data_IF_735655223735
#
_entry.id   IF_735655223735
#
_cell.length_a   1.000
_cell.length_b   1.000
_cell.length_c   1.000
_cell.angle_alpha   90.00
_cell.angle_beta   90.00
_cell.angle_gamma   90.00
#
_symmetry.space_group_name_H-M   'P 1'
#
loop_
_entity.id
_entity.type
_entity.pdbx_description
1 polymer ?
#
# COMPACT_ATOMS: atom_id res chain seq x y z
N UNK A 1 3.51 28.51 -31.88
CA UNK A 1 3.69 27.71 -30.77
C UNK A 1 2.65 26.81 -30.62
N UNK A 2 3.47 25.54 -30.50
CA UNK A 2 2.51 24.08 -30.27
C UNK A 2 2.69 24.32 -28.82
N UNK A 3 1.69 24.80 -27.80
CA UNK A 3 1.16 24.12 -26.95
C UNK A 3 1.39 22.60 -26.59
N UNK A 4 2.17 22.03 -26.21
CA UNK A 4 2.36 20.91 -25.89
C UNK A 4 1.45 20.27 -24.76
N UNK A 5 0.08 19.76 -24.94
CA UNK A 5 -0.97 20.00 -23.96
C UNK A 5 -0.53 18.67 -23.56
N UNK A 6 0.23 19.00 -21.88
CA UNK A 6 0.84 17.77 -20.95
C UNK A 6 -0.87 16.76 -21.02
N UNK A 7 -1.21 15.10 -21.45
CA UNK A 7 -2.16 14.62 -21.34
C UNK A 7 -2.09 14.37 -19.82
N UNK A 8 -3.13 14.81 -18.88
CA UNK A 8 -3.30 14.64 -17.65
C UNK A 8 -3.24 12.65 -17.76
N UNK A 9 -2.64 12.58 -16.07
CA UNK A 9 -2.44 11.01 -15.94
C UNK A 9 -3.72 10.65 -15.59
N UNK A 10 -4.06 9.17 -16.34
CA UNK A 10 -5.45 8.41 -16.11
C UNK A 10 -5.68 8.44 -14.48
N UNK A 11 -4.86 8.06 -13.82
CA UNK A 11 -4.82 8.10 -12.22
C UNK A 11 -5.17 8.99 -11.68
N UNK A 12 -5.38 10.56 -11.93
CA UNK A 12 -6.24 11.51 -11.82
C UNK A 12 -7.61 11.60 -12.23
N UNK A 13 -7.65 11.57 -13.41
CA UNK A 13 -8.65 11.57 -14.45
C UNK A 13 -9.89 10.27 -13.88
N UNK A 14 -8.93 9.39 -13.75
CA UNK A 14 -10.23 8.19 -13.39
C UNK A 14 -10.11 7.68 -11.69
N UNK A 15 -9.55 9.01 -11.17
CA UNK A 15 -9.79 8.89 -9.93
C UNK A 15 -11.56 8.58 -9.13
N UNK A 16 -11.85 7.81 -8.31
CA UNK A 16 -13.10 7.44 -8.23
C UNK A 16 -13.62 9.16 -7.25
N UNK A 17 -14.93 9.53 -7.58
CA UNK A 17 -15.44 10.83 -6.72
C UNK A 17 -16.96 10.37 -6.03
N UNK A 18 -16.93 9.29 -6.03
CA UNK A 18 -18.47 8.57 -5.08
C UNK A 18 -17.70 7.04 -4.95
N UNK A 19 -18.69 6.44 -3.75
CA UNK A 19 -18.37 5.63 -3.62
C UNK A 19 -18.75 4.24 -4.75
N UNK A 20 -19.80 4.71 -5.80
CA UNK A 20 -20.37 3.85 -6.95
C UNK A 20 -19.27 3.51 -7.66
N UNK A 21 -18.36 4.45 -8.21
CA UNK A 21 -17.27 4.49 -8.96
C UNK A 21 -15.86 3.93 -8.16
N UNK A 22 -15.94 3.56 -6.76
CA UNK A 22 -15.12 2.88 -6.23
C UNK A 22 -14.73 1.46 -6.12
N UNK A 23 -13.73 1.52 -6.59
CA UNK A 23 -13.16 -0.49 -7.05
C UNK A 23 -12.79 -0.75 -5.40
N UNK A 24 -13.77 -1.88 -4.82
CA UNK A 24 -14.04 -2.09 -3.34
C UNK A 24 -14.91 -3.62 -3.21
N UNK A 25 -14.08 -4.37 -2.61
CA UNK A 25 -15.36 -5.73 -2.01
C UNK A 25 -16.88 -5.40 -2.45
N UNK A 26 -17.76 -5.87 -2.81
CA UNK A 26 -18.74 -5.68 -3.09
C UNK A 26 -19.79 -5.73 -1.72
N UNK A 27 -18.78 -6.67 -0.72
CA UNK A 27 -19.82 -6.40 0.71
C UNK A 27 -19.18 -5.61 1.27
N UNK A 28 -18.02 -5.21 1.60
CA UNK A 28 -17.39 -3.54 2.51
C UNK A 28 -18.21 -2.52 1.66
N UNK A 29 -18.61 -2.44 0.18
CA UNK A 29 -19.46 -1.39 -0.36
C UNK A 29 -20.77 -1.04 0.01
N UNK A 30 -21.59 -2.54 -0.03
CA UNK A 30 -22.88 -2.50 0.80
C UNK A 30 -22.72 -1.64 1.82
N UNK A 31 -22.40 -2.49 2.86
CA UNK A 31 -21.44 -1.84 4.11
C UNK A 31 -21.74 -0.46 4.52
N UNK A 32 -20.80 0.71 3.39
CA UNK A 32 -20.97 1.74 3.08
C UNK A 32 -22.01 2.41 2.88
N UNK A 33 -22.34 1.67 2.02
CA UNK A 33 -24.15 2.38 1.03
C UNK A 33 -24.94 2.67 2.45
N UNK A 34 -24.67 1.41 3.17
CA UNK A 34 -26.13 1.37 4.48
C UNK A 34 -25.50 2.12 5.48
N UNK A 35 -24.41 2.66 5.62
CA UNK A 35 -24.00 3.38 6.79
C UNK A 35 -23.99 4.75 6.49
N UNK A 36 -23.91 5.38 5.27
CA UNK A 36 -24.35 6.13 4.34
C UNK A 36 -25.94 6.71 4.31
N UNK A 37 -26.82 5.28 3.75
CA UNK A 37 -27.98 5.59 3.91
C UNK A 37 -28.58 6.18 4.92
N UNK A 38 -28.28 5.55 6.31
CA UNK A 38 -29.09 5.33 7.82
C UNK A 38 -28.11 6.56 8.73
N UNK A 39 -27.10 7.22 7.89
CA UNK A 39 -26.28 8.14 8.72
C UNK A 39 -25.70 7.44 9.86
N UNK A 40 -25.34 6.16 10.07
CA UNK A 40 -25.00 5.28 11.27
C UNK A 40 -23.34 5.34 10.97
N UNK A 41 -22.59 6.43 11.22
CA UNK A 41 -21.66 6.68 11.16
C UNK A 41 -20.55 5.80 12.39
N UNK A 42 -19.55 5.40 12.54
CA UNK A 42 -18.72 4.73 13.81
C UNK A 42 -17.26 5.25 13.50
N UNK A 43 -16.29 5.42 14.29
CA UNK A 43 -14.82 5.35 13.72
C UNK A 43 -14.86 4.37 13.38
N UNK A 44 -13.62 4.48 12.51
CA UNK A 44 -13.15 3.29 11.92
C UNK A 44 -11.57 3.43 11.56
N UNK A 45 -10.79 2.60 11.12
CA UNK A 45 -9.55 2.48 10.22
C UNK A 45 -9.36 1.62 9.09
N UNK A 46 -8.89 2.61 7.99
CA UNK A 46 -8.68 2.05 6.65
C UNK A 46 -7.13 1.21 6.72
N UNK A 47 -6.80 0.02 6.52
CA UNK A 47 -5.76 -0.28 6.29
C UNK A 47 -5.09 -0.78 4.84
N UNK A 48 -4.37 -1.04 4.68
CA UNK A 48 -4.05 -1.76 2.71
C UNK A 48 -2.50 -0.76 2.32
N UNK A 49 -2.10 -1.68 1.41
CA UNK A 49 -0.56 -0.90 1.29
C UNK A 49 -1.15 0.70 0.48
N UNK A 50 0.26 1.42 0.42
CA UNK A 50 0.35 2.35 -0.52
C UNK A 50 -0.49 2.15 -1.50
N UNK A 51 -1.31 3.18 -2.14
CA UNK A 51 -2.04 3.40 -3.62
C UNK A 51 -3.03 2.38 -3.51
N UNK A 52 -3.45 1.61 -2.36
CA UNK A 52 -5.16 0.81 -2.61
C UNK A 52 -6.20 2.02 -2.40
N UNK A 53 -6.23 3.13 -1.90
CA UNK A 53 -6.80 3.97 -1.91
C UNK A 53 -7.75 4.75 -1.07
N UNK A 54 -7.11 4.48 0.24
CA UNK A 54 -7.45 4.53 1.71
C UNK A 54 -8.04 6.27 2.05
N UNK A 55 -7.01 7.27 1.60
CA UNK A 55 -6.65 8.42 1.71
C UNK A 55 -8.60 8.68 0.76
N UNK A 56 -8.92 8.28 -0.38
CA UNK A 56 -9.73 8.46 -1.67
C UNK A 56 -11.07 7.90 -0.83
N UNK A 57 -10.95 6.51 -0.10
CA UNK A 57 -12.57 6.67 0.27
C UNK A 57 -13.04 7.00 1.03
N UNK A 58 -12.04 7.81 2.38
CA UNK A 58 -11.93 8.76 3.76
C UNK A 58 -13.01 9.57 3.17
N UNK A 59 -11.97 10.33 2.11
CA UNK A 59 -12.38 11.62 1.41
C UNK A 59 -14.21 11.75 0.57
N UNK A 60 -14.36 10.14 -0.13
CA UNK A 60 -15.56 10.01 -0.69
C UNK A 60 -17.02 10.05 0.40
N UNK A 61 -16.12 9.07 1.36
CA UNK A 61 -16.99 8.87 2.33
C UNK A 61 -17.62 10.15 3.30
N UNK A 62 -16.84 10.93 3.60
CA UNK A 62 -17.38 11.99 3.83
C UNK A 62 -18.18 13.05 2.94
N UNK A 63 -17.75 13.29 1.83
CA UNK A 63 -18.61 13.95 0.78
C UNK A 63 -19.96 13.31 0.98
N UNK A 64 -20.00 11.74 0.51
CA UNK A 64 -21.59 11.22 0.38
C UNK A 64 -22.34 11.64 1.47
N UNK A 65 -21.76 11.36 2.97
CA UNK A 65 -22.22 12.21 4.35
C UNK A 65 -22.55 13.49 4.14
N UNK A 66 -22.08 14.35 3.53
CA UNK A 66 -21.93 16.45 3.75
C UNK A 66 -21.57 16.17 5.24
N UNK A 67 -20.36 16.10 5.97
CA UNK A 67 -19.97 16.38 7.16
C UNK A 67 -18.87 17.70 6.93
N UNK A 68 -18.93 17.82 7.85
CA UNK A 68 -17.54 19.24 8.28
C UNK A 68 -16.06 18.02 8.40
N UNK A 69 -15.24 18.62 8.07
CA UNK A 69 -14.02 17.35 7.82
C UNK A 69 -12.68 18.56 8.08
N UNK A 70 -11.84 17.76 8.98
CA UNK A 70 -10.71 17.98 9.27
C UNK A 70 -9.82 17.18 8.83
N UNK A 71 -8.74 17.22 7.77
CA UNK A 71 -7.74 16.24 7.04
C UNK A 71 -6.53 16.90 7.77
N UNK A 72 -5.42 15.92 8.47
CA UNK A 72 -4.26 15.71 9.14
C UNK A 72 -3.70 14.77 8.35
N UNK A 73 -2.19 15.14 7.82
CA UNK A 73 -1.35 14.16 7.48
C UNK A 73 -0.13 13.69 8.75
N UNK A 74 -0.59 12.45 8.79
CA UNK A 74 0.43 12.27 10.51
C UNK A 74 1.68 12.29 9.86
N UNK A 75 2.24 12.12 8.92
CA UNK A 75 3.30 11.96 7.95
C UNK A 75 4.64 13.15 8.41
N UNK A 76 3.85 14.39 8.44
CA UNK A 76 4.31 15.75 8.56
C UNK A 76 3.80 16.18 9.69
N UNK A 77 2.70 15.92 10.32
CA UNK A 77 1.72 16.82 11.46
C UNK A 77 1.67 15.46 12.59
N UNK A 78 2.36 14.53 12.85
CA UNK A 78 1.85 13.54 13.70
C UNK A 78 2.40 13.41 14.84
N UNK A 79 2.46 14.73 15.51
CA UNK A 79 2.45 15.32 16.58
C UNK A 79 1.49 15.56 17.88
N UNK A 80 1.55 15.41 18.84
CA UNK A 80 0.99 15.97 19.99
C UNK A 80 0.24 17.49 20.15
N UNK A 81 1.11 18.28 19.20
CA UNK A 81 0.80 19.54 19.05
C UNK A 81 -0.37 19.92 18.03
N UNK A 82 -0.42 19.10 17.38
CA UNK A 82 -1.56 19.23 16.12
C UNK A 82 -2.61 18.78 16.91
N UNK A 83 -2.82 18.02 17.72
CA UNK A 83 -3.66 16.96 18.11
C UNK A 83 -4.59 18.29 19.18
N UNK A 84 -3.57 18.89 20.18
CA UNK A 84 -3.85 19.86 21.11
C UNK A 84 -4.79 21.08 19.92
N UNK A 85 -3.73 21.98 19.56
CA UNK A 85 -4.09 23.20 18.62
C UNK A 85 -4.92 22.92 17.35
N UNK A 86 -5.53 21.84 16.73
CA UNK A 86 -6.30 21.68 15.83
C UNK A 86 -7.28 20.36 15.79
N UNK A 87 -7.04 19.24 16.20
CA UNK A 87 -8.36 18.19 16.55
C UNK A 87 -8.84 18.63 17.25
N UNK A 88 -8.44 18.83 18.73
CA UNK A 88 -9.00 19.25 19.91
C UNK A 88 -10.25 20.69 19.37
N UNK A 89 -9.99 21.92 19.28
CA UNK A 89 -10.44 22.36 18.99
C UNK A 89 -11.62 22.39 18.29
N UNK A 90 -11.19 21.85 17.06
CA UNK A 90 -12.31 21.08 15.89
C UNK A 90 -13.66 20.14 16.18
N UNK A 91 -12.86 19.15 17.34
CA UNK A 91 -14.17 18.61 18.35
C UNK A 91 -14.92 18.80 18.83
N UNK A 92 -14.30 20.17 19.78
CA UNK A 92 -15.30 21.30 20.63
C UNK A 92 -15.76 21.70 20.29
N UNK A 93 -15.91 22.68 18.96
CA UNK A 93 -16.56 23.75 18.54
C UNK A 93 -17.88 22.83 17.67
N UNK A 94 -18.99 23.65 17.52
CA UNK A 94 -19.89 23.12 17.48
C UNK A 94 -20.40 23.34 16.13
N UNK A 95 -21.16 22.45 15.00
CA UNK A 95 -21.00 22.61 14.00
C UNK A 95 -22.40 23.44 13.71
N UNK A 96 -21.82 24.45 12.57
CA UNK A 96 -22.55 25.37 12.17
C UNK A 96 -24.00 25.37 11.65
N UNK A 97 -24.04 23.87 11.13
CA UNK A 97 -25.53 23.30 10.33
C UNK A 97 -25.59 22.10 11.07
N UNK A 98 -25.17 21.34 11.84
CA UNK A 98 -25.80 20.54 12.70
C UNK A 98 -25.59 19.42 11.61
N UNK A 99 -23.91 19.36 10.91
CA UNK A 99 -22.97 18.47 10.38
C UNK A 99 -22.35 17.56 10.84
N UNK A 100 -22.56 16.47 10.74
CA UNK A 100 -21.43 15.37 11.23
C UNK A 100 -19.75 15.47 11.20
N UNK A 101 -19.08 15.62 12.64
CA UNK A 101 -17.87 16.07 11.98
C UNK A 101 -17.25 14.98 11.77
N UNK A 102 -15.88 15.03 10.95
CA UNK A 102 -15.42 13.91 10.47
C UNK A 102 -13.40 14.18 10.98
N UNK A 103 -12.55 13.52 11.56
CA UNK A 103 -11.31 14.07 11.68
C UNK A 103 -11.17 13.06 11.21
N UNK A 104 -9.78 12.87 9.74
CA UNK A 104 -9.14 12.09 9.05
C UNK A 104 -8.02 12.21 9.16
N UNK A 105 -7.28 11.05 9.83
CA UNK A 105 -5.52 10.96 9.96
C UNK A 105 -4.95 10.01 9.21
N UNK A 106 -4.14 10.51 8.32
CA UNK A 106 -4.06 9.98 7.39
C UNK A 106 -2.31 9.28 7.91
N UNK A 107 -2.19 8.33 7.42
CA UNK A 107 -0.78 7.46 7.62
C UNK A 107 -0.61 7.35 9.30
N UNK A 108 -2.05 7.05 9.78
CA UNK A 108 -1.64 7.48 11.80
C UNK A 108 -0.49 6.35 12.11
N UNK A 109 0.14 5.43 11.34
CA UNK A 109 1.15 4.22 11.52
C UNK A 109 2.71 4.95 11.40
N UNK A 110 2.98 6.23 10.59
CA UNK A 110 3.93 7.14 10.42
C UNK A 110 4.54 8.04 11.65
N UNK A 111 3.34 8.35 12.11
CA UNK A 111 3.94 8.56 13.44
C UNK A 111 4.13 8.06 14.83
N UNK A 112 4.37 7.05 14.41
CA UNK A 112 5.22 6.12 15.23
C UNK A 112 6.92 6.24 14.89
N UNK A 113 7.24 6.81 13.78
CA UNK A 113 8.39 7.07 14.07
C UNK A 113 9.16 8.23 14.10
N UNK A 114 8.59 9.06 14.88
CA UNK A 114 9.09 10.05 15.60
C UNK A 114 8.89 10.81 17.02
N UNK A 115 9.24 9.09 17.50
CA UNK A 115 9.07 9.04 19.22
C UNK A 115 7.88 8.84 19.91
N UNK A 116 6.85 8.89 19.36
CA UNK A 116 5.77 9.04 20.15
C UNK A 116 4.49 7.53 20.45
N UNK A 117 4.86 6.95 21.03
CA UNK A 117 3.49 6.54 21.69
C UNK A 117 2.63 7.55 21.98
N UNK A 118 3.41 8.43 22.38
CA UNK A 118 2.56 9.42 23.15
C UNK A 118 1.67 10.33 22.17
N UNK A 119 1.57 10.37 21.08
CA UNK A 119 0.86 10.68 19.66
C UNK A 119 -0.35 9.69 19.87
N UNK A 120 -0.31 8.31 19.90
CA UNK A 120 -1.17 7.53 19.74
C UNK A 120 -1.91 7.59 20.88
N UNK A 121 -1.69 7.31 22.20
CA UNK A 121 -2.23 7.18 23.35
C UNK A 121 -3.06 8.33 23.55
N UNK A 122 -2.37 9.96 22.99
CA UNK A 122 -3.47 11.04 23.34
C UNK A 122 -4.73 11.24 22.34
N UNK A 123 -4.32 10.74 21.15
CA UNK A 123 -5.37 10.35 19.84
C UNK A 123 -6.26 9.72 20.49
N UNK A 124 -6.06 8.23 21.54
CA UNK A 124 -6.83 7.41 21.77
C UNK A 124 -7.62 7.92 23.09
N UNK A 125 -7.14 8.83 23.99
CA UNK A 125 -7.54 9.76 24.55
C UNK A 125 -9.25 10.83 23.70
N UNK A 126 -8.71 11.26 23.00
CA UNK A 126 -9.35 12.65 22.19
C UNK A 126 -10.92 11.83 21.57
N UNK A 127 -9.73 9.92 21.13
CA UNK A 127 -11.25 9.85 20.20
C UNK A 127 -12.92 8.95 21.30
N UNK A 128 -12.37 9.05 22.58
CA UNK A 128 -13.05 8.63 23.84
C UNK A 128 -14.06 9.75 23.98
N UNK A 129 -13.16 11.17 24.60
CA UNK A 129 -13.67 12.14 24.41
C UNK A 129 -14.49 13.07 23.61
N UNK A 130 -14.71 12.72 22.63
CA UNK A 130 -15.39 13.29 21.53
C UNK A 130 -16.43 12.04 20.24
N UNK A 131 -17.08 11.49 21.31
CA UNK A 131 -17.77 10.10 20.54
C UNK A 131 -19.32 10.77 20.21
N UNK A 132 -19.45 12.08 20.99
CA UNK A 132 -20.66 12.27 20.80
C UNK A 132 -21.29 12.56 19.47
N UNK A 133 -20.42 13.89 18.59
CA UNK A 133 -20.65 14.04 17.17
C UNK A 133 -19.42 14.11 16.29
N UNK A 134 -18.12 13.40 16.96
CA UNK A 134 -16.91 13.75 15.91
C UNK A 134 -16.63 11.84 15.43
N UNK A 135 -16.46 11.73 14.47
CA UNK A 135 -15.86 10.59 14.14
C UNK A 135 -14.67 10.53 13.43
N UNK A 136 -14.06 9.77 13.93
CA UNK A 136 -12.60 9.39 13.18
C UNK A 136 -12.06 8.37 12.42
N UNK A 137 -11.91 8.93 11.12
CA UNK A 137 -11.44 8.21 10.05
C UNK A 137 -9.61 8.08 10.34
N UNK A 138 -9.14 6.90 10.79
CA UNK A 138 -8.10 7.06 9.85
C UNK A 138 -7.39 6.12 9.37
N UNK A 139 -5.99 6.02 8.71
CA UNK A 139 -6.01 5.30 7.30
C UNK A 139 -4.20 4.91 7.81
N UNK A 140 -4.01 3.75 7.68
CA UNK A 140 -2.64 2.98 8.13
C UNK A 140 -2.17 2.18 7.16
N UNK A 141 -0.74 1.88 6.77
CA UNK A 141 -0.42 0.54 5.57
C UNK A 141 -0.04 -0.23 6.57
N UNK A 142 0.66 -0.12 7.99
CA UNK A 142 1.04 -1.08 8.87
C UNK A 142 -0.14 -1.35 9.90
N UNK A 143 -1.28 -1.94 10.16
CA UNK A 143 -1.67 -1.63 11.32
C UNK A 143 -1.32 -2.09 12.97
N UNK A 144 -0.62 -2.89 12.77
CA UNK A 144 0.68 -3.64 13.61
C UNK A 144 1.34 -2.17 14.50
N UNK A 145 1.57 -1.00 13.79
CA UNK A 145 2.12 -0.28 13.81
C UNK A 145 1.50 0.70 14.71
N UNK A 146 -0.18 0.48 14.82
CA UNK A 146 -0.65 1.47 15.36
C UNK A 146 -1.26 0.88 16.85
N UNK A 147 -1.36 1.36 17.81
CA UNK A 147 -1.43 0.88 19.24
C UNK A 147 -3.05 0.16 19.21
N UNK A 148 -3.18 -0.94 19.73
CA UNK A 148 -4.15 -1.50 20.20
C UNK A 148 -5.27 -1.03 20.51
N UNK A 149 -5.43 -0.37 21.51
CA UNK A 149 -5.77 0.78 22.25
C UNK A 149 -6.95 2.21 21.29
N UNK A 150 -6.09 2.31 20.24
CA UNK A 150 -6.83 3.16 19.13
C UNK A 150 -7.93 2.27 17.98
N UNK A 151 -7.41 0.94 17.88
CA UNK A 151 -7.76 0.39 17.11
C UNK A 151 -8.83 -0.36 17.48
N UNK A 152 -9.11 -0.74 18.65
CA UNK A 152 -10.26 -1.28 19.80
C UNK A 152 -11.12 -0.10 19.51
N UNK A 153 -10.87 0.86 18.75
CA UNK A 153 -12.07 2.61 18.93
C UNK A 153 -12.36 2.88 17.57
N UNK A 154 -11.81 2.56 16.27
CA UNK A 154 -11.55 2.44 15.36
C UNK A 154 -11.30 1.25 15.01
N UNK A 155 -12.25 0.59 14.58
CA UNK A 155 -12.08 -0.86 13.92
C UNK A 155 -11.57 -1.07 12.60
N UNK A 156 -10.40 -1.60 12.34
CA UNK A 156 -9.98 -2.26 10.98
C UNK A 156 -10.56 -2.59 10.11
N UNK A 157 -11.11 -1.59 8.76
CA UNK A 157 -11.39 -2.23 7.58
C UNK A 157 -10.23 -2.64 6.54
N UNK A 158 -10.00 -3.68 6.27
CA UNK A 158 -9.60 -3.88 4.95
C UNK A 158 -9.76 -3.47 3.63
N UNK A 159 -8.83 -2.95 2.69
CA UNK A 159 -9.07 -2.30 1.71
C UNK A 159 -8.76 -3.12 0.40
N UNK A 160 -9.32 -3.92 0.15
CA UNK A 160 -9.13 -5.19 -1.17
C UNK A 160 -10.56 -4.77 -2.46
N UNK A 161 -9.54 -5.80 -3.43
CA UNK A 161 -10.72 -5.91 -4.22
C UNK A 161 -10.43 -7.20 -5.13
N UNK A 162 -11.37 -7.34 -5.91
CA UNK A 162 -11.69 -8.68 -6.29
C UNK A 162 -11.08 -8.76 -8.06
N UNK A 163 -10.20 -9.72 -9.07
CA UNK A 163 -9.84 -9.74 -10.26
C UNK A 163 -11.65 -9.58 -11.12
N UNK A 164 -12.60 -9.33 -10.97
CA UNK A 164 -14.07 -9.12 -11.11
C UNK A 164 -13.77 -7.98 -10.79
N UNK A 165 -13.64 -7.03 -9.68
CA UNK A 165 -14.22 -5.50 -9.52
C UNK A 165 -12.72 -4.86 -10.45
N UNK A 166 -11.62 -5.25 -10.51
CA UNK A 166 -10.95 -5.17 -11.65
C UNK A 166 -11.28 -5.11 -12.75
N UNK A 167 -11.59 -5.88 -13.37
CA UNK A 167 -12.20 -6.22 -14.67
C UNK A 167 -13.02 -4.90 -14.98
N UNK A 168 -14.02 -5.13 -14.25
CA UNK A 168 -15.12 -3.73 -14.32
C UNK A 168 -14.65 -2.25 -14.52
N UNK A 169 -13.85 -2.06 -13.85
CA UNK A 169 -13.17 -0.85 -13.82
C UNK A 169 -11.99 -0.53 -14.65
N UNK A 170 -11.02 -1.70 -15.30
CA UNK A 170 -10.57 -1.54 -16.25
C UNK A 170 -11.22 -1.52 -17.76
N UNK A 171 -12.26 -2.05 -17.84
CA UNK A 171 -13.27 -2.30 -18.75
C UNK A 171 -13.66 -0.74 -19.41
N UNK A 172 -14.88 -0.20 -17.90
CA UNK A 172 -14.84 1.15 -17.98
C UNK A 172 -13.97 2.34 -18.54
N UNK A 173 -13.07 2.68 -17.86
CA UNK A 173 -11.77 3.50 -18.59
C UNK A 173 -11.54 3.10 -19.97
N UNK A 174 -11.38 1.71 -20.60
CA UNK A 174 -10.76 1.43 -21.93
C UNK A 174 -11.81 1.66 -22.59
N UNK A 175 -13.52 1.69 -22.32
CA UNK A 175 -14.99 2.10 -23.14
C UNK A 175 -14.40 3.66 -23.18
N UNK A 176 -14.57 4.14 -21.85
CA UNK A 176 -14.63 5.86 -22.14
C UNK A 176 -13.38 6.35 -22.85
N UNK A 177 -12.01 5.73 -22.85
CA UNK A 177 -11.12 6.24 -23.86
C UNK A 177 -11.25 5.48 -25.49
N UNK A 178 -12.22 5.17 -25.38
CA UNK A 178 -12.80 4.25 -27.15
C UNK A 178 -11.02 3.25 -27.73
N UNK A 179 -10.60 2.49 -26.54
CA UNK A 179 -9.26 1.50 -26.83
C UNK A 179 -10.23 0.47 -26.99
N UNK A 180 -9.38 0.05 -28.26
CA UNK A 180 -10.21 -1.43 -29.00
C UNK A 180 -9.08 -2.39 -27.67
N UNK A 181 -9.82 -3.41 -27.60
CA UNK A 181 -9.09 -4.74 -27.11
C UNK A 181 -10.26 -5.49 -27.41
N UNK A 182 -9.49 -7.19 -27.30
CA UNK A 182 -10.25 -8.27 -27.50
C UNK A 182 -10.59 -8.90 -25.69
N UNK A 183 -10.92 -9.97 -25.63
CA UNK A 183 -11.11 -10.65 -24.89
C UNK A 183 -10.10 -11.16 -24.54
N UNK A 184 -9.02 -11.93 -24.95
CA UNK A 184 -7.70 -12.47 -24.51
C UNK A 184 -6.62 -11.25 -23.95
N UNK A 185 -6.66 -10.54 -24.63
CA UNK A 185 -5.81 -9.21 -24.30
C UNK A 185 -6.39 -8.26 -22.68
N UNK A 186 -7.38 -8.49 -22.59
CA UNK A 186 -8.04 -7.88 -21.27
C UNK A 186 -7.60 -8.97 -20.20
N UNK A 187 -7.88 -10.34 -20.73
CA UNK A 187 -7.42 -11.63 -19.45
C UNK A 187 -6.27 -11.12 -18.89
N UNK A 188 -5.38 -11.23 -20.18
CA UNK A 188 -3.62 -11.13 -19.82
C UNK A 188 -3.58 -9.94 -19.11
N UNK A 189 -3.98 -8.60 -19.88
CA UNK A 189 -3.64 -7.76 -18.44
C UNK A 189 -4.50 -7.88 -17.47
N UNK A 190 -4.95 -8.38 -16.90
CA UNK A 190 -6.02 -8.90 -15.75
C UNK A 190 -4.71 -9.45 -14.64
N UNK A 191 -4.69 -10.55 -15.84
CA UNK A 191 -3.45 -11.84 -14.70
C UNK A 191 -2.21 -10.88 -14.41
N UNK A 192 -1.89 -9.98 -15.74
CA UNK A 192 -0.46 -9.20 -15.66
C UNK A 192 -0.65 -7.83 -14.44
N UNK A 193 -1.49 -7.26 -14.28
CA UNK A 193 -1.51 -6.38 -13.64
C UNK A 193 -2.12 -7.03 -11.89
N UNK A 194 -2.72 -7.87 -11.91
CA UNK A 194 -2.76 -8.47 -10.43
C UNK A 194 -1.86 -8.72 -9.69
N UNK A 195 -0.61 -9.05 -10.30
CA UNK A 195 0.58 -8.91 -9.38
C UNK A 195 1.49 -7.33 -8.23
N UNK A 196 0.83 -6.40 -9.16
CA UNK A 196 0.35 -5.03 -7.95
C UNK A 196 -0.65 -4.69 -7.01
N UNK A 197 -1.57 -5.98 -7.14
CA UNK A 197 -2.27 -5.90 -6.54
C UNK A 197 -2.02 -5.61 -4.83
N UNK A 198 -2.50 -4.74 -3.75
CA UNK A 198 -3.80 -4.00 -4.38
C UNK A 198 -4.05 -2.34 -4.66
N UNK A 199 -2.77 -2.31 -5.36
CA UNK A 199 -2.24 -0.80 -5.60
C UNK A 199 -2.55 -0.76 -7.06
N UNK A 200 -4.13 -0.04 -6.91
CA UNK A 200 -5.04 0.35 -8.16
C UNK A 200 -4.32 1.41 -9.23
N UNK A 201 -3.64 2.34 -8.24
CA UNK A 201 -3.33 3.34 -8.57
C UNK A 201 -2.00 3.49 -9.97
N UNK A 202 -0.95 2.17 -9.37
CA UNK A 202 -0.13 1.27 -9.78
C UNK A 202 -0.54 0.88 -11.42
N UNK A 203 -1.72 -0.29 -11.29
CA UNK A 203 -2.80 -1.01 -11.85
C UNK A 203 -3.33 0.40 -13.29
N UNK A 204 -3.15 1.19 -12.96
CA UNK A 204 -4.40 2.50 -13.86
C UNK A 204 -2.83 3.36 -14.86
N UNK A 205 -1.94 3.33 -13.94
CA UNK A 205 -0.45 4.14 -14.81
C UNK A 205 -0.24 2.86 -15.95
N UNK A 206 -0.13 1.38 -15.47
CA UNK A 206 0.09 0.48 -16.43
C UNK A 206 -0.24 0.57 -17.36
N UNK A 207 -1.87 0.37 -17.27
CA UNK A 207 -3.21 0.23 -18.27
C UNK A 207 -3.01 1.58 -19.02
N UNK A 208 -2.61 2.80 -18.81
CA UNK A 208 -2.21 3.71 -19.28
C UNK A 208 -1.17 3.67 -20.54
N UNK A 209 -0.26 3.23 -19.82
CA UNK A 209 1.12 3.05 -20.67
C UNK A 209 1.14 1.37 -22.08
N UNK A 210 -0.03 0.60 -21.16
CA UNK A 210 -0.23 -0.40 -22.40
C UNK A 210 -1.59 -0.31 -23.64
N UNK A 211 -1.98 0.87 -23.35
CA UNK A 211 -2.89 1.42 -24.02
C UNK A 211 -2.15 2.21 -25.30
N UNK A 212 -1.67 1.76 -26.24
CA UNK A 212 -1.06 2.68 -27.34
C UNK A 212 -1.92 3.06 -28.85
N UNK A 213 -1.68 3.72 -29.72
CA UNK A 213 -2.53 4.07 -30.76
C UNK A 213 -4.04 3.34 -30.75
N UNK A 214 -4.71 3.57 -29.59
CA UNK A 214 -6.19 3.49 -29.51
C UNK A 214 -6.26 1.70 -29.06
N UNK A 215 -5.21 1.13 -29.11
CA UNK A 215 -4.98 -0.27 -28.92
C UNK A 215 -4.72 -1.12 -27.60
N UNK A 216 -5.15 -1.67 -26.51
CA UNK A 216 -4.85 -2.65 -25.34
C UNK A 216 -3.54 -3.61 -26.36
N UNK A 217 -2.35 -3.06 -25.93
CA UNK A 217 -0.84 -3.95 -26.22
C UNK A 217 -0.37 -4.29 -25.07
N UNK A 218 -0.10 -5.33 -24.43
CA UNK A 218 0.48 -5.62 -23.41
C UNK A 218 1.54 -5.42 -23.84
N UNK A 219 2.26 -5.07 -22.91
CA UNK A 219 4.35 -4.73 -23.44
C UNK A 219 4.87 -5.50 -22.32
N UNK A 220 5.15 -7.01 -22.32
CA UNK A 220 5.79 -7.77 -21.53
C UNK A 220 7.34 -6.92 -21.04
N UNK A 221 7.64 -5.81 -21.60
CA UNK A 221 9.39 -5.61 -21.62
C UNK A 221 8.85 -3.61 -20.94
N UNK A 222 7.85 -3.05 -20.95
CA UNK A 222 7.90 -1.99 -20.34
C UNK A 222 7.30 -1.96 -19.34
N UNK A 223 7.47 -3.19 -18.36
CA UNK A 223 7.16 -3.52 -16.85
C UNK A 223 7.82 -2.15 -16.46
N UNK A 224 6.44 -0.97 -15.28
CA UNK A 224 6.70 -0.55 -14.28
C UNK A 224 7.51 -2.20 -13.73
N UNK A 225 8.44 -3.17 -14.26
CA UNK A 225 8.98 -3.60 -13.43
C UNK A 225 9.67 -2.86 -12.05
N UNK A 226 9.28 -3.63 -10.54
CA UNK A 226 10.51 -2.96 -9.84
C UNK A 226 11.51 -3.39 -10.24
N UNK A 227 12.46 -2.46 -10.99
CA UNK A 227 14.04 -2.93 -10.73
C UNK A 227 14.72 -3.93 -9.55
N UNK A 228 13.84 -3.79 -8.71
CA UNK A 228 14.38 -4.25 -7.80
C UNK A 228 13.67 -5.30 -7.77
N UNK A 229 12.48 -6.33 -8.22
CA UNK A 229 12.43 -7.79 -8.54
C UNK A 229 13.00 -8.10 -9.32
N UNK A 230 13.27 -7.45 -10.55
CA UNK A 230 14.37 -8.45 -11.66
C UNK A 230 15.76 -8.57 -10.78
N UNK A 231 15.72 -7.27 -10.28
CA UNK A 231 17.01 -7.37 -9.63
C UNK A 231 17.50 -8.51 -8.32
N UNK A 232 16.59 -8.85 -8.32
CA UNK A 232 16.48 -10.06 -7.26
C UNK A 232 16.40 -11.50 -7.85
N UNK A 233 15.66 -11.43 -8.67
CA UNK A 233 15.72 -12.51 -9.49
C UNK A 233 17.16 -12.84 -10.09
N UNK A 234 17.61 -11.87 -10.60
CA UNK A 234 19.56 -12.26 -10.73
C UNK A 234 20.29 -12.01 -9.63
N UNK A 235 20.03 -11.69 -8.68
CA UNK A 235 20.44 -11.88 -7.47
C UNK A 235 20.86 -13.32 -7.18
N UNK A 236 19.47 -13.79 -7.23
CA UNK A 236 18.95 -15.27 -6.32
C UNK A 236 19.97 -15.94 -7.36
N UNK A 237 19.39 -16.11 -8.42
CA UNK A 237 20.17 -16.96 -9.16
C UNK A 237 21.34 -16.96 -9.35
N UNK A 238 21.96 -15.91 -9.07
CA UNK A 238 23.61 -15.96 -8.79
C UNK A 238 24.20 -16.12 -7.80
N UNK A 239 23.36 -15.97 -6.77
CA UNK A 239 23.95 -16.54 -5.83
C UNK A 239 23.81 -18.17 -5.25
N UNK A 240 22.67 -18.64 -6.24
CA UNK A 240 22.44 -20.23 -5.89
C UNK A 240 23.41 -20.78 -7.24
N UNK A 241 23.51 -20.23 -8.28
CA UNK A 241 24.32 -20.70 -9.19
C UNK A 241 26.00 -21.30 -9.36
N UNK A 242 26.50 -19.80 -8.63
CA UNK A 242 27.90 -19.95 -8.05
C UNK A 242 27.92 -20.41 -6.31
N UNK A 243 28.78 -21.47 -7.00
CA UNK A 243 29.22 -22.74 -5.57
C UNK A 243 30.57 -21.78 -5.03
N UNK A 244 31.18 -20.64 -5.36
CA UNK A 244 32.37 -20.12 -4.76
C UNK A 244 31.98 -18.55 -3.82
N UNK A 245 31.67 -18.58 -2.91
CA UNK A 245 31.32 -17.36 -1.91
C UNK A 245 32.23 -15.55 -2.85
N UNK A 246 33.11 -16.05 -3.11
CA UNK A 246 33.96 -14.72 -3.71
C UNK A 246 33.42 -14.32 -4.65
N UNK A 247 32.88 -15.30 -5.53
CA UNK A 247 32.16 -15.01 -6.95
C UNK A 247 31.02 -14.36 -6.40
N UNK A 248 29.81 -14.71 -5.30
CA UNK A 248 28.72 -14.33 -5.20
C UNK A 248 29.03 -12.54 -4.21
N UNK A 249 29.98 -12.62 -3.47
CA UNK A 249 30.70 -11.19 -3.15
C UNK A 249 31.22 -10.29 -4.27
N UNK A 250 31.29 -10.98 -5.40
CA UNK A 250 32.29 -9.54 -6.23
C UNK A 250 31.00 -8.96 -6.84
N UNK A 251 30.23 -10.44 -7.44
CA UNK A 251 28.53 -9.78 -8.28
C UNK A 251 27.79 -8.85 -6.86
N UNK A 252 27.14 -8.95 -5.63
CA UNK A 252 26.62 -8.19 -4.12
C UNK A 252 27.62 -6.82 -4.98
N UNK A 253 29.07 -7.07 -4.29
CA UNK A 253 29.49 -5.28 -3.93
C UNK A 253 29.09 -4.45 -5.85
N UNK A 254 29.53 -5.08 -7.03
CA UNK A 254 28.69 -4.95 -8.11
C UNK A 254 27.44 -4.21 -8.16
N UNK A 255 26.58 -4.97 -7.39
CA UNK A 255 24.90 -4.58 -7.74
C UNK A 255 24.31 -3.91 -5.99
N UNK A 256 25.20 -3.84 -5.19
CA UNK A 256 24.63 -3.14 -3.63
C UNK A 256 24.27 -2.16 -3.97
N UNK A 257 24.68 -1.01 -4.99
CA UNK A 257 24.12 0.39 -5.24
C UNK A 257 22.73 0.85 -5.80
N UNK A 258 22.12 -0.60 -6.16
CA UNK A 258 20.59 -0.65 -6.47
C UNK A 258 20.22 -0.87 -5.24
N UNK A 259 20.53 -1.03 -4.34
CA UNK A 259 19.91 -1.02 -3.01
C UNK A 259 19.66 0.17 -2.12
N UNK A 260 18.33 0.06 -2.30
CA UNK A 260 17.96 1.81 -1.74
C UNK A 260 17.52 1.57 -0.15
N UNK A 261 17.01 0.15 -0.09
CA UNK A 261 16.72 -0.01 1.65
C UNK A 261 16.76 -1.81 1.80
N UNK A 262 17.59 -2.39 2.96
CA UNK A 262 17.85 -3.42 2.96
C UNK A 262 16.96 -4.05 3.42
N UNK A 263 16.22 -3.47 4.53
CA UNK A 263 15.08 -4.36 5.41
C UNK A 263 14.01 -5.13 4.41
N UNK A 264 13.74 -3.59 3.58
CA UNK A 264 12.24 -3.87 2.37
C UNK A 264 13.46 -5.23 1.34
N UNK A 265 14.45 -4.95 0.98
CA UNK A 265 15.10 -5.81 0.17
C UNK A 265 15.40 -7.27 0.78
N UNK A 266 15.53 -7.37 2.06
CA UNK A 266 15.43 -8.79 2.75
C UNK A 266 14.30 -9.40 2.73
N UNK A 267 13.31 -8.79 3.25
CA UNK A 267 12.05 -9.06 3.20
C UNK A 267 11.57 -9.52 1.63
N UNK A 268 11.47 -8.86 0.95
CA UNK A 268 11.61 -9.40 -0.55
C UNK A 268 12.53 -10.83 -1.08
N UNK A 269 13.97 -10.66 -0.62
CA UNK A 269 14.58 -11.68 -0.70
C UNK A 269 13.87 -13.35 -0.13
N UNK A 270 13.38 -13.35 1.16
CA UNK A 270 12.33 -13.61 2.20
C UNK A 270 11.54 -14.65 1.16
N UNK A 271 11.12 -13.60 0.94
CA UNK A 271 9.70 -13.93 0.41
C UNK A 271 9.63 -14.77 -1.05
N UNK A 272 10.88 -13.78 -1.90
CA UNK A 272 10.99 -14.72 -3.32
C UNK A 272 11.42 -16.11 -2.93
N UNK A 273 12.31 -16.19 -1.92
CA UNK A 273 12.76 -17.47 -1.93
C UNK A 273 11.79 -18.69 -1.19
N UNK A 274 10.96 -18.49 -0.33
CA UNK A 274 10.19 -19.06 0.17
C UNK A 274 8.33 -19.47 -1.17
N UNK A 275 8.26 -18.04 -1.59
CA UNK A 275 7.41 -18.71 -2.66
C UNK A 275 8.04 -19.23 -4.04
N UNK A 276 9.25 -19.62 -4.28
CA UNK A 276 9.50 -20.15 -5.26
C UNK A 276 10.31 -21.47 -5.06
N UNK A 277 9.92 -21.99 -3.82
CA UNK A 277 10.75 -23.42 -3.12
C UNK A 277 11.98 -23.85 -3.15
N UNK A 278 12.94 -22.39 -3.15
CA UNK A 278 14.43 -22.47 -3.43
C UNK A 278 14.98 -23.08 -2.24
N UNK A 279 14.44 -22.84 -1.32
CA UNK A 279 14.86 -23.40 0.00
C UNK A 279 13.78 -23.74 0.75
N UNK A 280 13.29 -25.19 0.84
CA UNK A 280 12.10 -25.93 1.28
C UNK A 280 12.75 -26.92 2.97
N UNK A 281 14.43 -26.53 3.15
CA UNK A 281 14.54 -26.84 4.55
C UNK A 281 14.04 -26.21 5.71
N UNK A 282 13.72 -26.88 6.68
CA UNK A 282 13.30 -25.50 7.92
C UNK A 282 14.26 -25.14 8.65
N UNK A 283 15.67 -25.65 8.99
CA UNK A 283 16.50 -25.35 9.72
C UNK A 283 16.93 -23.76 8.39
N UNK A 284 16.93 -24.20 7.21
CA UNK A 284 17.48 -22.54 6.11
C UNK A 284 16.77 -22.05 6.38
N UNK A 285 15.28 -22.15 6.42
CA UNK A 285 14.23 -21.22 6.92
C UNK A 285 14.29 -20.45 8.06
N UNK A 286 14.59 -21.30 9.30
CA UNK A 286 14.55 -20.54 10.67
C UNK A 286 16.19 -19.83 10.51
N UNK A 287 16.70 -20.50 9.85
CA UNK A 287 18.17 -19.30 9.46
C UNK A 287 17.85 -18.06 8.53
N UNK A 288 17.17 -17.90 7.72
CA UNK A 288 17.02 -17.06 7.35
C UNK A 288 15.47 -15.91 7.88
N UNK A 289 14.98 -16.19 8.77
CA UNK A 289 13.85 -15.86 9.84
C UNK A 289 14.75 -15.03 10.97
N UNK A 290 15.74 -15.57 11.14
CA UNK A 290 16.86 -15.33 12.26
C UNK A 290 17.40 -13.84 11.40
N UNK A 291 17.88 -13.43 10.73
CA UNK A 291 18.52 -12.63 9.40
C UNK A 291 18.05 -12.15 9.34
N UNK A 292 16.39 -11.73 9.36
CA UNK A 292 14.99 -11.41 9.13
C UNK A 292 15.15 -10.33 10.40
N UNK A 293 14.46 -10.83 11.51
CA UNK A 293 14.84 -10.45 12.79
C UNK A 293 15.85 -9.49 13.19
N UNK A 294 17.24 -9.96 12.84
CA UNK A 294 18.64 -9.06 13.24
C UNK A 294 18.38 -8.05 12.34
N UNK A 295 18.04 -8.04 11.13
CA UNK A 295 17.74 -6.68 10.26
C UNK A 295 17.58 -5.26 10.84
N UNK A 296 16.71 -5.98 11.68
CA UNK A 296 15.76 -4.35 12.38
C UNK A 296 16.64 -4.12 13.09
N UNK A 297 17.36 -4.77 14.24
CA UNK A 297 18.01 -4.61 15.55
C UNK A 297 19.41 -3.76 14.69
N UNK A 298 20.21 -4.48 14.24
CA UNK A 298 21.80 -4.25 13.59
C UNK A 298 21.99 -2.95 12.97
N UNK A 299 22.70 -2.53 13.46
CA UNK A 299 23.61 -1.09 13.00
C UNK A 299 24.26 -1.26 11.51
N UNK A 300 25.01 -2.21 11.42
CA UNK A 300 25.21 -2.94 9.48
C UNK A 300 24.50 -3.68 8.93
N UNK A 301 23.47 -3.29 8.27
CA UNK A 301 22.39 -3.50 7.35
C UNK A 301 23.36 -4.41 6.23
N UNK A 302 24.01 -3.90 5.58
CA UNK A 302 24.89 -4.24 4.80
C UNK A 302 25.30 -5.55 4.89
N UNK A 303 26.44 -5.87 5.74
CA UNK A 303 27.37 -7.22 6.02
C UNK A 303 25.87 -7.79 6.57
N UNK A 304 24.72 -7.55 7.25
CA UNK A 304 24.06 -8.65 7.52
C UNK A 304 23.13 -9.23 6.38
N UNK A 305 22.91 -8.41 5.28
CA UNK A 305 22.07 -8.78 4.08
C UNK A 305 23.11 -9.98 3.32
N UNK A 306 24.44 -9.70 3.24
CA UNK A 306 25.31 -10.20 2.84
C UNK A 306 25.35 -11.68 3.85
N UNK A 307 24.88 -11.98 5.17
CA UNK A 307 25.33 -12.92 5.38
C UNK A 307 23.84 -13.91 5.23
N UNK A 308 22.83 -13.30 4.83
CA UNK A 308 21.36 -13.95 4.01
C UNK A 308 21.57 -14.34 3.06
N UNK A 309 22.54 -13.72 2.38
CA UNK A 309 22.82 -14.40 0.73
C UNK A 309 23.62 -15.70 0.91
N UNK A 310 24.42 -15.58 1.27
CA UNK A 310 25.39 -16.47 1.89
C UNK A 310 24.30 -18.26 2.95
N UNK A 311 23.58 -17.67 3.33
CA UNK A 311 22.60 -18.37 3.80
C UNK A 311 21.94 -19.48 2.76
N UNK A 312 21.04 -18.36 1.76
CA UNK A 312 20.39 -18.81 0.52
C UNK A 312 21.44 -19.71 0.01
N UNK A 313 22.37 -18.90 -0.11
CA UNK A 313 23.65 -19.91 -1.40
C UNK A 313 23.84 -21.64 -1.01
N UNK A 314 24.26 -21.56 0.70
CA UNK A 314 24.05 -22.95 1.49
C UNK A 314 23.13 -23.81 1.59
N UNK A 315 21.93 -23.07 1.83
CA UNK A 315 20.85 -23.78 2.30
C UNK A 315 19.98 -24.29 1.07
N UNK A 316 19.97 -23.55 -0.52
CA UNK A 316 19.31 -23.61 -1.34
C UNK A 316 19.45 -24.96 -2.57
N UNK A 317 18.65 -25.48 -2.60
CA UNK A 317 18.24 -26.73 -3.54
C UNK A 317 19.42 -26.23 -4.67
N UNK A 318 20.57 -27.53 -4.99
CA UNK A 318 21.25 -26.97 -5.89
C UNK A 318 20.24 -27.44 -6.71
N UNK A 319 20.02 -26.38 -8.18
CA UNK A 319 19.49 -26.74 -9.48
C UNK A 319 20.35 -27.61 -9.70
N UNK A 320 19.54 -29.27 -10.17
CA UNK A 320 20.33 -30.06 -10.91
C UNK A 320 19.36 -30.03 -12.62
#
# INVERSE_FOLDING_TARGET
MNSKIIKQEWVDIYAPKNLKDYVLDPEIKQYFRNMIKNRSVTSMSFSGIQGSGKTTLCKILCNELNADVLFIKCATEGVIDTLRTKVEPFCNAMSMEGKLKIVILDEVDSSSQSGSNNFQMALRTLIEASQSDTRFFLTCNFPDKVLPAVLSRCPVVPLGFSKKDLLLHVKKILDTEVISYNKESLKDFIEESFKYYPDIRRIVKYLQICCVDKVLKIKKNVVINNAQDDFMKVLVYKTISEKNLLNVRQFYVKAKDKICDYIDTSTRLFNYVIDNDIITDADGILVLSDFMYKMNIVVDKESMFFGMLTAVNKYSKSLR
#
